data_IF_652419663604
#
_entry.id   IF_652419663604
#
_cell.length_a   1.000
_cell.length_b   1.000
_cell.length_c   1.000
_cell.angle_alpha   90.00
_cell.angle_beta   90.00
_cell.angle_gamma   90.00
#
_symmetry.space_group_name_H-M   'P 1'
#
loop_
_entity.id
_entity.type
_entity.pdbx_description
1 polymer ?
#
# COMPACT_ATOMS: atom_id res chain seq x y z
N UNK A 1 -25.98 -20.03 -9.57
CA UNK A 1 -24.68 -19.94 -8.73
C UNK A 1 -23.51 -19.19 -8.20
N UNK A 2 -22.45 -19.62 -9.41
CA UNK A 2 -21.07 -19.29 -9.35
C UNK A 2 -21.15 -17.29 -9.42
N UNK A 3 -21.69 -17.03 -10.79
CA UNK A 3 -21.89 -15.28 -10.76
C UNK A 3 -21.88 -14.67 -9.28
N UNK A 4 -23.31 -14.98 -8.40
CA UNK A 4 -23.47 -14.11 -6.88
C UNK A 4 -21.90 -14.30 -6.28
N UNK A 5 -21.08 -15.57 -6.40
CA UNK A 5 -19.90 -15.46 -5.51
C UNK A 5 -18.69 -15.25 -5.85
N UNK A 6 -19.12 -14.79 -7.44
CA UNK A 6 -17.97 -13.92 -8.19
C UNK A 6 -17.51 -12.84 -7.26
N UNK A 7 -19.17 -11.74 -7.36
CA UNK A 7 -19.64 -10.54 -7.30
C UNK A 7 -19.40 -10.58 -5.97
N UNK A 8 -19.55 -11.14 -4.92
CA UNK A 8 -19.10 -10.98 -3.68
C UNK A 8 -17.38 -10.92 -3.38
N UNK A 9 -16.78 -11.90 -4.35
CA UNK A 9 -15.45 -11.56 -4.22
C UNK A 9 -14.73 -10.45 -4.71
N UNK A 10 -14.95 -9.88 -5.97
CA UNK A 10 -14.72 -9.03 -6.52
C UNK A 10 -15.11 -7.55 -5.37
N UNK A 11 -16.53 -7.73 -4.89
CA UNK A 11 -16.79 -6.73 -3.94
C UNK A 11 -15.96 -6.25 -2.50
N UNK A 12 -15.50 -7.27 -2.34
CA UNK A 12 -14.31 -7.94 -0.92
C UNK A 12 -12.94 -7.91 -1.43
N UNK A 13 -12.82 -7.76 -2.78
CA UNK A 13 -11.25 -7.37 -2.92
C UNK A 13 -11.03 -6.06 -2.92
N UNK A 14 -11.92 -5.26 -4.02
CA UNK A 14 -12.38 -3.89 -3.84
C UNK A 14 -12.23 -3.17 -2.54
N UNK A 15 -12.82 -3.57 -1.56
CA UNK A 15 -12.98 -3.07 -0.36
C UNK A 15 -11.53 -3.49 -0.06
N UNK A 16 -11.00 -4.48 0.53
CA UNK A 16 -9.32 -4.68 1.14
C UNK A 16 -8.44 -3.66 0.06
N UNK A 17 -8.91 -3.27 -1.22
CA UNK A 17 -7.80 -2.24 -2.04
C UNK A 17 -8.24 -0.80 -1.19
N UNK A 18 -9.25 -0.57 -1.70
CA UNK A 18 -9.84 0.60 -0.50
C UNK A 18 -9.06 0.70 0.39
N UNK A 19 -9.64 -0.17 1.57
CA UNK A 19 -8.52 -0.09 3.15
C UNK A 19 -7.08 -0.25 2.85
N UNK A 20 -6.55 -0.64 2.06
CA UNK A 20 -4.95 0.01 1.86
C UNK A 20 -4.37 0.83 1.38
N UNK A 21 -5.26 1.61 0.77
CA UNK A 21 -5.02 2.90 0.18
C UNK A 21 -5.32 3.95 1.32
N UNK A 22 -6.19 3.75 2.09
CA UNK A 22 -6.43 4.44 3.33
C UNK A 22 -4.98 4.92 4.33
N UNK A 23 -4.79 3.18 4.18
CA UNK A 23 -3.67 3.01 5.13
C UNK A 23 -2.04 3.76 4.63
N UNK A 24 -2.37 3.42 3.43
CA UNK A 24 -0.83 3.87 2.57
C UNK A 24 -0.86 5.70 2.71
N UNK A 25 -2.36 5.96 2.50
CA UNK A 25 -2.55 7.98 3.10
C UNK A 25 -2.35 8.03 4.21
N UNK A 26 -2.45 7.24 5.26
CA UNK A 26 -2.17 7.58 6.81
C UNK A 26 -0.41 7.80 6.81
N UNK A 27 0.23 6.23 6.33
CA UNK A 27 1.45 6.27 6.75
C UNK A 27 2.33 7.46 5.71
N UNK A 28 1.57 8.14 4.63
CA UNK A 28 2.67 9.47 4.02
C UNK A 28 2.57 10.18 4.79
N UNK A 29 1.27 10.54 5.26
CA UNK A 29 1.18 11.65 6.48
C UNK A 29 2.22 11.92 7.53
N UNK A 30 2.11 10.74 8.09
CA UNK A 30 3.19 10.36 8.71
C UNK A 30 4.75 10.25 8.78
N UNK A 31 4.95 10.09 7.43
CA UNK A 31 6.41 10.21 6.57
C UNK A 31 6.40 12.02 6.47
N UNK A 32 5.77 12.44 5.69
CA UNK A 32 5.50 14.21 5.47
C UNK A 32 5.96 15.00 6.95
N UNK A 33 5.17 14.43 7.85
CA UNK A 33 5.46 14.96 9.32
C UNK A 33 6.50 14.86 9.85
N UNK A 34 7.41 13.10 9.74
CA UNK A 34 8.21 12.80 10.32
C UNK A 34 9.46 13.88 10.04
N UNK A 35 10.05 14.68 9.33
CA UNK A 35 11.10 15.43 8.90
C UNK A 35 12.49 14.07 8.56
N UNK A 36 12.19 13.06 8.54
CA UNK A 36 13.48 12.43 8.22
C UNK A 36 14.83 12.71 7.02
N UNK A 37 15.43 13.02 7.66
CA UNK A 37 16.56 13.64 6.45
C UNK A 37 16.19 12.60 5.65
N UNK A 38 16.26 12.57 4.17
CA UNK A 38 16.27 12.06 3.14
C UNK A 38 17.84 12.07 2.24
N UNK A 39 17.69 13.22 2.01
CA UNK A 39 19.25 14.07 2.15
C UNK A 39 19.85 13.67 3.10
N UNK A 40 21.31 12.79 2.96
CA UNK A 40 22.28 12.33 3.88
C UNK A 40 23.00 13.71 3.98
N UNK A 41 23.22 15.09 3.31
CA UNK A 41 24.26 16.48 3.62
C UNK A 41 25.12 16.06 3.02
N UNK A 42 26.12 17.16 3.12
CA UNK A 42 27.59 17.41 2.02
C UNK A 42 28.41 16.97 2.53
N UNK A 43 28.33 16.64 3.67
CA UNK A 43 29.42 15.09 4.89
C UNK A 43 29.76 13.77 4.21
N UNK A 44 30.77 13.52 4.58
CA UNK A 44 31.33 11.97 4.49
C UNK A 44 29.85 11.25 5.78
N UNK A 45 29.66 11.72 6.45
CA UNK A 45 28.57 10.92 6.86
C UNK A 45 27.43 11.75 7.47
N UNK A 46 26.57 10.52 6.77
CA UNK A 46 25.16 10.87 7.19
C UNK A 46 24.59 11.20 7.97
N UNK A 47 23.11 11.98 7.88
CA UNK A 47 22.33 12.62 9.18
C UNK A 47 21.35 10.96 9.74
N UNK A 48 22.11 10.81 10.87
CA UNK A 48 21.52 10.14 11.52
C UNK A 48 19.91 9.75 11.38
N UNK A 49 19.23 8.66 11.60
CA UNK A 49 18.11 8.32 11.36
C UNK A 49 18.11 7.20 12.80
N UNK A 50 16.61 8.12 13.55
CA UNK A 50 16.59 7.68 14.86
C UNK A 50 15.66 6.60 14.42
N UNK A 51 15.39 5.56 15.24
CA UNK A 51 14.05 4.13 15.65
C UNK A 51 13.18 4.39 15.27
N UNK A 52 12.42 5.78 15.67
CA UNK A 52 11.24 6.32 14.49
C UNK A 52 11.21 6.67 13.43
N UNK A 53 12.38 6.81 12.66
CA UNK A 53 12.48 6.93 11.62
C UNK A 53 12.69 5.57 10.52
N UNK A 54 13.66 4.77 11.49
CA UNK A 54 13.49 3.54 10.29
C UNK A 54 12.24 2.92 10.90
N UNK A 55 11.30 2.94 11.65
CA UNK A 55 9.79 2.87 11.62
C UNK A 55 8.94 2.85 10.80
N UNK A 56 9.03 4.41 11.04
CA UNK A 56 8.06 5.31 9.71
C UNK A 56 8.56 4.95 8.38
N UNK A 57 9.53 4.17 7.49
CA UNK A 57 9.78 4.34 6.22
C UNK A 57 9.59 2.65 6.31
N UNK A 58 9.43 1.77 6.84
CA UNK A 58 9.17 -0.05 7.18
C UNK A 58 7.57 -0.02 6.70
N UNK A 59 6.62 1.09 7.98
CA UNK A 59 5.43 1.26 7.94
C UNK A 59 4.93 1.89 6.42
N UNK A 60 5.93 2.94 5.70
CA UNK A 60 4.79 3.00 4.37
C UNK A 60 5.45 2.03 3.51
N UNK A 61 7.13 1.31 3.45
CA UNK A 61 7.07 0.52 2.78
C UNK A 61 5.85 -0.06 2.38
N UNK A 62 5.89 -0.82 3.65
CA UNK A 62 4.68 -2.10 3.92
C UNK A 62 3.19 -1.52 3.29
N UNK A 63 3.20 -0.46 3.31
CA UNK A 63 1.85 0.09 2.99
C UNK A 63 1.75 0.30 1.69
N UNK A 64 3.05 0.51 0.70
CA UNK A 64 3.25 0.46 -0.45
C UNK A 64 2.99 -1.34 -1.13
N UNK A 65 3.58 -1.91 -0.22
CA UNK A 65 3.30 -3.77 -0.83
C UNK A 65 2.19 -3.91 -0.86
N UNK A 66 1.35 -3.48 0.31
CA UNK A 66 -0.02 -3.94 0.38
C UNK A 66 -0.94 -3.44 -0.96
N UNK A 67 -1.17 -1.74 -1.10
CA UNK A 67 -1.72 -1.32 -2.30
C UNK A 67 -1.02 -2.09 -3.08
N UNK A 68 -0.47 -2.51 -3.73
CA UNK A 68 0.13 -3.06 -5.01
C UNK A 68 -0.41 -4.88 -4.33
N UNK A 69 -0.30 -5.35 -3.55
CA UNK A 69 -0.49 -6.41 -3.64
C UNK A 69 -2.01 -6.65 -4.00
N UNK A 70 -2.63 -5.84 -3.62
CA UNK A 70 -4.40 -5.86 -3.11
C UNK A 70 -5.20 -5.25 -4.33
N UNK A 71 -4.62 -4.46 -5.08
CA UNK A 71 -4.41 -4.06 -6.46
C UNK A 71 -4.51 -5.21 -7.27
N UNK A 72 -3.32 -6.11 -7.42
CA UNK A 72 -2.84 -6.93 -7.87
C UNK A 72 -4.32 -8.37 -7.96
N UNK A 73 -4.01 -8.72 -7.06
CA UNK A 73 -5.36 -9.38 -6.40
C UNK A 73 -6.93 -9.13 -7.07
N UNK A 74 -7.76 -7.63 -7.01
CA UNK A 74 -8.63 -7.72 -7.26
C UNK A 74 -8.56 -7.26 -9.11
N UNK A 75 -7.19 -6.95 -9.68
CA UNK A 75 -7.37 -7.20 -11.36
C UNK A 75 -7.12 -8.14 -11.60
N UNK A 76 -6.35 -9.52 -11.01
CA UNK A 76 -7.06 -10.51 -11.62
C UNK A 76 -7.66 -11.48 -11.15
N UNK A 77 -9.05 -11.22 -10.38
CA UNK A 77 -10.19 -11.16 -10.71
C UNK A 77 -11.55 -11.06 -11.36
N UNK A 78 -11.19 -9.49 -11.65
CA UNK A 78 -11.77 -8.75 -12.99
C UNK A 78 -10.99 -9.15 -14.35
N UNK A 79 -9.96 -9.67 -14.51
CA UNK A 79 -9.39 -10.31 -15.38
C UNK A 79 -10.18 -11.83 -15.92
N UNK A 80 -10.43 -12.76 -14.74
CA UNK A 80 -11.16 -14.16 -14.87
C UNK A 80 -12.48 -13.86 -15.22
N UNK A 81 -13.71 -12.36 -14.57
CA UNK A 81 -14.68 -12.42 -14.56
C UNK A 81 -15.06 -12.03 -15.97
N UNK A 82 -13.90 -11.67 -16.99
CA UNK A 82 -14.47 -11.31 -18.03
C UNK A 82 -14.76 -12.18 -19.17
N UNK A 83 -15.94 -13.14 -18.96
CA UNK A 83 -16.80 -14.25 -20.16
C UNK A 83 -17.98 -14.96 -18.57
N UNK A 84 -18.83 -14.24 -19.35
CA UNK A 84 -19.72 -15.34 -19.92
C UNK A 84 -20.87 -14.81 -20.92
N UNK A 85 -20.74 -15.24 -21.98
CA UNK A 85 -20.97 -14.59 -23.46
C UNK A 85 -22.77 -15.53 -22.90
#
# INVERSE_FOLDING_TARGET
>A
MATRNHDRELRQARAAYVGAVRRLDVAMRQFDESGIPLDPGPGPEPYPWSARHVRIMLEVSGAFALVISRRREWDGLRREWVTPH
#
